data_IF_495824451310
#
_entry.id   IF_495824451310
#
_cell.length_a   1.000
_cell.length_b   1.000
_cell.length_c   1.000
_cell.angle_alpha   90.00
_cell.angle_beta   90.00
_cell.angle_gamma   90.00
#
_symmetry.space_group_name_H-M   'P 1'
#
loop_
_entity.id
_entity.type
_entity.pdbx_description
1 polymer ?
#
# COMPACT_ATOMS: atom_id res chain seq x y z
N UNK A 1 7.61 -45.69 22.31
CA UNK A 1 7.70 -45.44 20.52
C UNK A 1 8.87 -46.22 20.06
N UNK A 2 8.19 -47.74 19.48
CA UNK A 2 9.52 -48.74 19.01
C UNK A 2 10.62 -48.28 17.99
N UNK A 3 11.86 -48.17 18.06
CA UNK A 3 12.44 -47.89 17.53
C UNK A 3 13.12 -48.95 16.77
N UNK A 4 12.49 -49.90 17.05
CA UNK A 4 12.96 -51.37 15.90
C UNK A 4 12.27 -50.93 14.13
N UNK A 5 11.33 -50.19 14.06
CA UNK A 5 10.61 -49.54 12.88
C UNK A 5 12.03 -48.57 12.24
N UNK A 6 12.67 -48.05 12.28
CA UNK A 6 14.08 -47.04 11.95
C UNK A 6 15.10 -48.09 11.84
N UNK A 7 15.00 -49.48 11.87
CA UNK A 7 16.08 -50.28 11.42
C UNK A 7 16.13 -50.88 9.92
N UNK A 8 15.13 -51.01 9.76
CA UNK A 8 14.52 -50.91 8.00
C UNK A 8 15.01 -50.09 7.16
N UNK A 9 15.77 -50.19 6.36
CA UNK A 9 16.88 -49.52 5.55
C UNK A 9 15.28 -48.35 4.42
N UNK A 10 14.43 -49.28 4.04
CA UNK A 10 13.10 -48.76 3.44
C UNK A 10 12.55 -47.29 4.03
N UNK A 11 12.38 -47.54 5.81
CA UNK A 11 12.02 -47.06 6.42
C UNK A 11 12.54 -45.51 7.02
N UNK A 12 13.95 -46.08 7.04
CA UNK A 12 14.81 -44.65 7.02
C UNK A 12 14.88 -43.73 5.67
N UNK A 13 14.38 -44.92 4.51
CA UNK A 13 14.68 -43.49 3.21
C UNK A 13 13.12 -42.52 3.23
N UNK A 14 11.85 -43.73 3.66
CA UNK A 14 10.20 -43.23 3.75
C UNK A 14 10.81 -41.58 4.58
N UNK A 15 10.91 -41.77 5.50
CA UNK A 15 11.03 -40.60 6.73
C UNK A 15 12.19 -39.44 6.16
N UNK A 16 13.59 -39.85 5.80
CA UNK A 16 14.32 -39.00 5.16
C UNK A 16 13.67 -38.42 3.65
N UNK A 17 13.04 -38.75 2.97
CA UNK A 17 12.51 -38.52 1.80
C UNK A 17 10.98 -37.21 2.64
N UNK A 18 10.00 -37.46 3.51
CA UNK A 18 9.45 -37.13 3.90
C UNK A 18 9.75 -36.15 4.63
N UNK A 19 11.08 -35.98 5.54
CA UNK A 19 11.52 -34.78 5.71
C UNK A 19 12.20 -33.63 4.45
N UNK A 20 12.73 -34.15 3.75
CA UNK A 20 12.86 -33.33 2.95
C UNK A 20 11.94 -33.12 1.73
N UNK A 21 10.53 -33.64 1.45
CA UNK A 21 9.86 -33.09 0.94
C UNK A 21 9.05 -31.95 1.59
N UNK A 22 8.90 -31.81 3.42
CA UNK A 22 8.30 -30.56 3.60
C UNK A 22 9.39 -29.73 4.42
N UNK A 23 10.55 -29.74 4.10
CA UNK A 23 11.70 -28.96 4.21
C UNK A 23 11.81 -27.84 2.99
N UNK A 24 11.80 -28.14 2.27
CA UNK A 24 11.72 -27.59 0.75
C UNK A 24 10.87 -26.55 0.52
N UNK A 25 9.41 -26.56 0.97
CA UNK A 25 7.93 -25.73 1.00
C UNK A 25 8.65 -24.86 1.88
N UNK A 26 8.55 -25.23 3.09
CA UNK A 26 8.83 -24.34 4.44
C UNK A 26 10.06 -23.43 4.19
N UNK A 27 11.44 -23.72 3.61
CA UNK A 27 12.24 -23.07 3.13
C UNK A 27 11.68 -22.07 2.19
N UNK A 28 10.79 -22.12 1.30
CA UNK A 28 10.70 -21.30 0.08
C UNK A 28 9.54 -20.30 1.04
N UNK A 29 8.99 -20.77 1.42
CA UNK A 29 7.74 -19.88 2.01
C UNK A 29 8.55 -18.97 2.97
N UNK A 30 9.79 -19.15 4.03
CA UNK A 30 10.23 -18.17 4.71
C UNK A 30 11.69 -17.11 4.03
N UNK A 31 11.92 -17.73 2.49
CA UNK A 31 12.20 -17.22 1.61
C UNK A 31 11.89 -15.91 1.41
N UNK A 32 10.84 -16.17 0.81
CA UNK A 32 9.82 -15.13 -0.29
C UNK A 32 9.31 -14.54 1.07
N UNK A 33 8.65 -14.67 1.80
CA UNK A 33 8.15 -14.16 2.61
C UNK A 33 8.70 -12.99 3.13
N UNK A 34 10.42 -13.65 3.62
CA UNK A 34 11.24 -12.11 3.96
C UNK A 34 11.57 -11.37 2.64
N UNK A 35 11.60 -11.47 1.53
CA UNK A 35 11.79 -10.87 0.40
C UNK A 35 10.44 -10.65 0.25
N UNK A 36 9.07 -10.52 0.33
CA UNK A 36 7.53 -9.83 0.04
C UNK A 36 8.08 -8.47 1.54
N UNK A 37 8.19 -8.86 2.46
CA UNK A 37 8.51 -8.60 3.86
C UNK A 37 9.34 -7.11 3.40
N UNK A 38 10.25 -7.10 2.81
CA UNK A 38 11.32 -6.36 2.45
C UNK A 38 11.10 -5.11 1.15
N UNK A 39 10.10 -5.69 0.12
CA UNK A 39 9.62 -5.05 -0.94
C UNK A 39 8.37 -3.91 0.20
N UNK A 40 7.26 -4.67 1.00
CA UNK A 40 6.10 -3.75 1.18
C UNK A 40 7.28 -2.64 2.21
N UNK A 41 8.19 -3.32 3.15
CA UNK A 41 8.92 -1.89 3.89
C UNK A 41 8.44 -0.82 2.81
N UNK A 42 9.19 -0.68 1.78
CA UNK A 42 9.28 0.39 1.08
C UNK A 42 8.30 1.23 0.44
N UNK A 43 7.11 0.41 0.90
CA UNK A 43 5.72 1.10 0.91
C UNK A 43 5.62 1.83 1.79
N UNK A 44 5.97 1.30 3.32
CA UNK A 44 5.74 1.70 4.66
C UNK A 44 6.93 2.62 5.06
N UNK A 45 7.84 2.39 4.71
CA UNK A 45 9.22 2.94 5.56
C UNK A 45 9.95 3.64 4.24
N UNK A 46 10.05 3.38 3.09
CA UNK A 46 10.38 4.24 2.21
C UNK A 46 11.97 4.01 1.87
N UNK A 47 12.86 4.45 1.25
CA UNK A 47 14.69 3.41 0.89
C UNK A 47 15.28 4.51 1.75
N UNK A 48 16.39 3.76 2.73
CA UNK A 48 17.63 4.30 2.85
C UNK A 48 17.19 5.98 3.93
N UNK A 49 16.29 5.58 4.70
CA UNK A 49 16.03 7.03 5.34
C UNK A 49 15.08 7.92 4.73
N UNK A 50 14.45 7.66 3.63
CA UNK A 50 13.48 8.28 3.16
C UNK A 50 12.00 8.11 3.80
N UNK A 51 11.39 8.68 2.81
CA UNK A 51 9.86 8.24 3.05
C UNK A 51 9.41 7.46 2.26
N UNK A 52 8.47 6.29 2.69
CA UNK A 52 7.38 5.55 1.50
C UNK A 52 6.13 6.30 1.49
N UNK A 53 5.53 5.46 0.42
CA UNK A 53 3.84 5.58 -0.06
C UNK A 53 3.06 6.18 1.23
N UNK A 54 3.00 5.46 2.31
CA UNK A 54 2.41 5.43 3.41
C UNK A 54 2.31 6.63 3.99
N UNK A 55 3.28 7.34 3.91
CA UNK A 55 3.58 8.50 4.61
C UNK A 55 3.06 10.26 3.78
N UNK A 56 3.66 9.57 2.28
CA UNK A 56 2.55 10.72 1.78
C UNK A 56 1.16 10.37 1.64
N UNK A 57 0.59 9.65 1.62
CA UNK A 57 -1.14 9.51 1.93
C UNK A 57 -1.55 10.05 3.12
N UNK A 58 -0.27 10.00 4.50
CA UNK A 58 -0.74 10.64 5.77
C UNK A 58 -0.73 11.98 5.66
N UNK A 59 0.14 12.42 4.66
CA UNK A 59 0.58 13.62 4.35
C UNK A 59 -0.79 14.54 3.84
N UNK A 60 -1.67 13.65 2.40
CA UNK A 60 -2.47 13.88 1.76
C UNK A 60 -3.82 13.91 3.05
N UNK A 61 -4.08 13.14 3.29
CA UNK A 61 -5.30 13.48 4.19
C UNK A 61 -5.12 14.38 5.49
N UNK A 62 -3.81 14.84 6.11
CA UNK A 62 -3.36 15.74 6.84
C UNK A 62 -3.70 17.39 6.18
N UNK A 63 -3.39 17.70 4.47
CA UNK A 63 -3.47 18.70 3.72
C UNK A 63 -5.58 18.60 3.52
N UNK A 64 -5.91 17.12 3.36
CA UNK A 64 -7.31 17.45 3.35
C UNK A 64 -8.23 17.47 4.20
N UNK A 65 -7.34 17.50 5.59
CA UNK A 65 -8.48 17.90 6.87
C UNK A 65 -8.07 19.51 6.66
N UNK A 66 -6.72 19.94 6.59
CA UNK A 66 -7.07 21.70 6.57
C UNK A 66 -7.21 22.24 5.54
N UNK A 67 -7.91 21.56 4.24
CA UNK A 67 -8.79 22.05 3.15
C UNK A 67 -9.98 21.66 3.24
N UNK A 68 -10.65 20.84 4.20
CA UNK A 68 -12.11 20.48 4.43
C UNK A 68 -12.43 21.89 5.79
N UNK A 69 -11.02 22.17 6.49
CA UNK A 69 -11.75 23.49 7.83
C UNK A 69 -11.65 24.53 7.25
N UNK A 70 -11.06 24.93 5.95
CA UNK A 70 -11.18 26.19 5.00
C UNK A 70 -12.65 26.27 4.11
N UNK A 71 -12.76 25.31 3.36
CA UNK A 71 -13.64 25.00 3.39
C UNK A 71 -15.33 25.54 3.84
N UNK A 72 -15.24 24.90 5.17
CA UNK A 72 -15.94 25.26 5.83
C UNK A 72 -16.59 26.71 6.52
N UNK A 73 -15.63 27.60 6.09
CA UNK A 73 -16.10 28.60 6.40
C UNK A 73 -16.55 29.81 5.30
N UNK A 74 -17.07 28.80 4.29
CA UNK A 74 -17.21 29.70 3.02
C UNK A 74 -18.48 28.63 2.63
N UNK A 75 -18.86 27.78 2.89
CA UNK A 75 -19.83 26.33 2.50
C UNK A 75 -20.50 25.95 3.76
N UNK A 76 -22.22 25.67 3.33
CA UNK A 76 -23.06 25.46 4.14
C UNK A 76 -22.62 24.24 4.66
N UNK A 77 -22.86 23.91 6.16
CA UNK A 77 -22.80 22.76 7.04
C UNK A 77 -23.87 21.60 5.96
N UNK A 78 -23.62 20.36 5.63
CA UNK A 78 -24.74 20.06 5.17
C UNK A 78 -24.05 19.78 3.50
N UNK A 79 -23.10 20.67 2.97
CA UNK A 79 -22.88 20.95 1.91
C UNK A 79 -22.01 19.57 0.94
N UNK A 80 -22.60 19.06 -0.12
CA UNK A 80 -21.96 17.29 -0.40
C UNK A 80 -20.92 17.70 -1.03
N UNK A 81 -20.28 18.40 -1.24
CA UNK A 81 -18.51 18.47 -1.22
C UNK A 81 -17.99 18.16 -0.14
N UNK A 82 -18.54 18.98 1.01
CA UNK A 82 -17.89 18.70 2.26
C UNK A 82 -18.41 17.49 2.62
N UNK A 83 -18.78 16.82 2.52
CA UNK A 83 -19.00 15.54 2.25
C UNK A 83 -18.47 14.51 1.97
N UNK A 84 -18.21 14.86 0.41
CA UNK A 84 -17.53 13.70 -0.38
C UNK A 84 -16.09 13.89 0.28
N UNK A 85 -15.36 14.94 0.36
CA UNK A 85 -13.72 15.08 0.68
C UNK A 85 -13.83 14.65 2.20
N UNK A 86 -14.67 14.47 2.83
CA UNK A 86 -15.03 14.12 4.16
C UNK A 86 -14.64 12.67 4.34
N UNK A 87 -15.66 11.88 3.84
CA UNK A 87 -15.72 10.30 3.34
C UNK A 87 -14.71 9.67 2.34
N UNK A 88 -13.91 10.75 1.43
CA UNK A 88 -12.82 10.46 0.88
C UNK A 88 -11.35 9.70 1.44
N UNK A 89 -11.38 11.07 2.86
CA UNK A 89 -10.78 11.01 3.53
C UNK A 89 -10.59 10.06 4.30
N UNK A 90 -11.73 9.57 5.18
CA UNK A 90 -11.99 8.50 5.81
C UNK A 90 -11.96 7.13 5.21
N UNK A 91 -12.27 6.96 4.25
CA UNK A 91 -11.74 6.23 3.63
C UNK A 91 -10.65 5.52 3.28
N UNK A 92 -9.81 6.50 2.75
CA UNK A 92 -8.11 6.33 2.78
C UNK A 92 -7.31 6.19 4.50
N UNK A 93 -7.85 6.48 5.46
CA UNK A 93 -7.89 6.23 6.77
C UNK A 93 -8.58 5.24 7.11
N UNK A 94 -8.91 4.25 6.62
CA UNK A 94 -9.77 3.11 7.00
C UNK A 94 -9.29 1.83 5.85
N UNK A 95 -8.53 1.98 4.73
CA UNK A 95 -7.94 1.21 3.48
C UNK A 95 -7.36 0.57 4.03
N UNK A 96 -7.03 -1.03 4.31
CA UNK A 96 -6.20 -2.09 4.78
C UNK A 96 -5.15 -2.37 4.14
N UNK A 97 -5.57 -2.44 2.54
CA UNK A 97 -4.85 -3.31 2.07
C UNK A 97 -4.06 -1.92 0.95
N UNK A 98 -3.02 -2.84 0.28
CA UNK A 98 -2.16 -1.42 -0.83
C UNK A 98 -3.22 -0.89 -1.68
N UNK A 99 -3.83 -1.92 -2.31
CA UNK A 99 -5.22 -1.93 -3.33
C UNK A 99 -5.93 -1.16 -3.09
N UNK A 100 -6.54 -1.02 -1.37
CA UNK A 100 -7.32 -0.19 -0.88
C UNK A 100 -6.96 0.99 -0.78
N UNK A 101 -5.99 1.35 -0.63
CA UNK A 101 -5.08 2.53 -0.27
C UNK A 101 -5.32 3.20 -1.58
N UNK A 102 -4.76 2.51 -2.08
CA UNK A 102 -4.77 3.51 -3.87
C UNK A 102 -5.77 3.72 -4.26
N UNK A 103 -7.11 3.17 -4.78
CA UNK A 103 -8.60 3.39 -4.85
C UNK A 103 -9.21 4.13 -3.58
N UNK A 104 -8.54 4.52 -2.53
CA UNK A 104 -8.92 5.73 -1.61
C UNK A 104 -8.45 6.99 -1.50
N UNK A 105 -7.35 6.57 -2.16
CA UNK A 105 -5.87 7.95 -2.78
C UNK A 105 -6.64 8.30 -4.29
N UNK A 106 -7.26 7.80 -4.75
CA UNK A 106 -7.54 7.82 -6.11
C UNK A 106 -9.08 9.15 -5.71
N UNK A 107 -10.15 8.86 -4.89
CA UNK A 107 -11.25 9.29 -4.16
C UNK A 107 -11.08 10.86 -3.74
N UNK A 108 -9.72 10.67 -2.87
CA UNK A 108 -9.33 11.87 -2.41
C UNK A 108 -8.92 12.73 -3.44
N UNK A 109 -8.02 12.44 -4.32
CA UNK A 109 -7.36 13.70 -5.46
C UNK A 109 -8.88 13.44 -5.80
N UNK A 110 -9.57 13.41 -6.42
CA UNK A 110 -10.83 13.69 -7.41
C UNK A 110 -11.68 14.57 -6.21
N UNK A 111 -11.92 14.37 -4.46
CA UNK A 111 -12.83 15.25 -4.11
C UNK A 111 -12.04 16.56 -3.52
N UNK A 112 -10.92 16.50 -3.39
CA UNK A 112 -10.23 17.61 -2.97
C UNK A 112 -10.22 18.44 -4.24
N UNK A 113 -9.47 18.03 -5.26
CA UNK A 113 -9.49 18.61 -7.02
C UNK A 113 -11.10 19.69 -6.94
N UNK A 114 -11.87 18.80 -6.64
CA UNK A 114 -13.49 19.17 -6.87
C UNK A 114 -13.80 20.72 -5.79
N UNK A 115 -12.90 20.37 -4.25
CA UNK A 115 -13.24 21.47 -3.32
C UNK A 115 -12.74 22.26 -3.80
N UNK A 116 -11.34 22.29 -4.54
CA UNK A 116 -10.24 23.83 -4.39
C UNK A 116 -10.91 24.74 -5.69
N UNK A 117 -11.35 23.15 -6.73
CA UNK A 117 -11.89 23.88 -7.87
C UNK A 117 -13.17 25.29 -7.60
N UNK A 118 -13.70 24.52 -6.84
CA UNK A 118 -15.22 25.28 -6.06
C UNK A 118 -14.34 26.36 -5.45
N UNK A 119 -13.84 26.10 -4.36
CA UNK A 119 -12.90 27.28 -3.45
C UNK A 119 -12.57 28.07 -4.19
N UNK A 120 -11.96 28.05 -5.58
CA UNK A 120 -11.46 29.05 -6.69
C UNK A 120 -12.44 30.21 -7.24
N UNK A 121 -13.86 29.12 -7.14
CA UNK A 121 -14.87 30.36 -7.67
C UNK A 121 -15.79 30.88 -6.94
N UNK A 122 -15.14 30.91 -5.49
CA UNK A 122 -15.77 31.39 -4.39
C UNK A 122 -15.20 33.21 -3.77
N UNK A 123 -15.71 34.14 -3.32
CA UNK A 123 -14.88 35.00 -2.91
C UNK A 123 -14.43 35.12 -1.64
N UNK A 124 -13.34 34.29 -1.81
CA UNK A 124 -12.52 33.90 -0.62
C UNK A 124 -11.63 35.19 -0.05
N UNK A 125 -11.17 35.30 1.33
CA UNK A 125 -10.08 36.47 1.80
C UNK A 125 -8.89 36.12 1.06
N UNK A 126 -7.65 36.82 0.85
CA UNK A 126 -6.64 36.84 0.28
C UNK A 126 -5.49 35.66 0.77
N UNK A 127 -5.75 35.35 2.27
CA UNK A 127 -5.16 34.61 2.89
C UNK A 127 -6.06 33.22 2.66
N UNK A 128 -7.04 32.62 2.63
CA UNK A 128 -7.54 31.82 2.40
C UNK A 128 -7.35 31.19 1.01
N UNK A 129 -7.47 32.23 0.02
CA UNK A 129 -6.87 32.24 -1.31
C UNK A 129 -5.75 31.52 -1.19
N UNK A 130 -5.07 31.98 -0.84
CA UNK A 130 -3.48 31.41 -0.50
C UNK A 130 -3.32 30.29 -0.19
N UNK A 131 -3.95 29.99 0.80
CA UNK A 131 -3.97 28.37 1.48
C UNK A 131 -4.58 27.54 0.49
N UNK A 132 -5.57 27.53 0.04
CA UNK A 132 -6.52 26.57 -1.07
C UNK A 132 -5.38 26.03 -2.33
N UNK A 133 -4.32 27.79 -3.01
CA UNK A 133 -3.57 27.67 -3.50
C UNK A 133 -2.38 26.55 -2.79
N UNK A 134 -1.70 26.55 -1.75
CA UNK A 134 -1.10 25.72 -1.00
C UNK A 134 -1.20 24.66 -1.35
N UNK A 135 -2.70 24.24 -1.02
CA UNK A 135 -3.26 22.64 -0.26
C UNK A 135 -2.92 21.92 -1.49
N UNK A 136 -3.24 22.75 -3.14
CA UNK A 136 -3.08 22.27 -4.73
C UNK A 136 -1.92 21.82 -4.54
N UNK A 137 -1.00 22.26 -4.04
CA UNK A 137 0.66 22.30 -4.36
C UNK A 137 1.21 21.23 -4.00
N UNK A 138 0.66 21.00 -1.97
CA UNK A 138 1.02 20.03 -1.40
C UNK A 138 0.53 18.86 -2.21
N UNK A 139 -1.14 18.38 -2.44
CA UNK A 139 -1.47 17.65 -3.19
C UNK A 139 -0.80 16.97 -3.96
N UNK A 140 -0.45 18.08 -4.68
CA UNK A 140 0.20 17.64 -6.27
C UNK A 140 2.20 16.92 -6.02
N UNK A 141 2.38 17.89 -5.22
CA UNK A 141 3.51 17.40 -4.93
C UNK A 141 3.75 15.92 -3.98
N UNK A 142 3.01 15.39 -3.17
CA UNK A 142 2.64 14.17 -2.54
C UNK A 142 2.49 13.12 -3.44
N UNK A 143 1.60 13.42 -4.52
CA UNK A 143 0.97 12.59 -5.56
C UNK A 143 2.34 12.48 -6.36
N UNK A 144 3.41 13.33 -6.67
CA UNK A 144 4.48 13.63 -7.44
C UNK A 144 5.32 12.48 -7.07
N UNK A 145 5.45 12.47 -5.50
CA UNK A 145 6.48 11.54 -5.02
C UNK A 145 5.84 10.37 -4.81
N UNK A 146 4.54 9.55 -4.59
CA UNK A 146 3.85 8.32 -4.88
C UNK A 146 4.57 8.30 -6.16
N UNK A 147 3.68 8.73 -7.48
CA UNK A 147 4.46 8.45 -8.60
C UNK A 147 5.90 7.75 -8.81
N UNK A 148 6.60 8.39 -8.31
CA UNK A 148 8.16 8.25 -8.28
C UNK A 148 8.92 7.29 -7.57
N UNK A 149 7.82 6.89 -6.35
CA UNK A 149 8.46 5.55 -5.11
C UNK A 149 8.49 4.38 -6.34
N UNK A 150 9.89 4.03 -5.93
CA UNK A 150 10.05 2.14 -6.41
C UNK A 150 9.68 1.50 -6.39
N UNK A 151 8.15 1.26 -5.47
CA UNK A 151 7.64 0.28 -4.90
C UNK A 151 7.14 -0.57 -5.64
N UNK A 152 6.20 0.09 -7.11
CA UNK A 152 5.62 -1.16 -7.71
C UNK A 152 6.56 -1.68 -8.59
N UNK A 153 7.74 -0.60 -8.77
CA UNK A 153 8.80 -1.74 -9.75
C UNK A 153 9.34 -2.70 -9.39
N UNK A 154 9.39 -2.41 -7.45
CA UNK A 154 10.47 -3.53 -6.53
C UNK A 154 9.31 -4.43 -6.92
N UNK A 155 7.82 -4.09 -6.42
CA UNK A 155 6.86 -5.19 -6.36
C UNK A 155 6.27 -6.58 -7.36
N UNK A 156 6.49 -5.44 -8.41
CA UNK A 156 6.49 -6.08 -9.72
C UNK A 156 7.63 -6.80 -10.16
N UNK A 157 8.86 -6.64 -9.72
CA UNK A 157 10.01 -7.61 -9.85
C UNK A 157 9.90 -8.78 -9.03
N UNK A 158 9.82 -8.54 -7.78
CA UNK A 158 8.99 -9.91 -6.58
C UNK A 158 7.80 -10.88 -7.93
N UNK A 159 6.83 -10.29 -7.96
CA UNK A 159 5.73 -10.41 -8.66
C UNK A 159 6.65 -11.89 -10.12
N UNK A 160 7.12 -11.09 -10.80
CA UNK A 160 8.16 -11.95 -11.90
C UNK A 160 8.80 -13.09 -11.26
N UNK A 161 9.40 -12.98 -10.47
CA UNK A 161 10.28 -13.81 -9.33
C UNK A 161 9.53 -15.05 -9.11
N UNK A 162 8.32 -14.74 -8.60
CA UNK A 162 7.25 -16.03 -8.52
C UNK A 162 6.98 -16.92 -9.51
N UNK A 163 7.31 -15.85 -10.53
CA UNK A 163 6.96 -17.10 -11.77
C UNK A 163 8.08 -17.80 -12.55
N UNK A 164 9.52 -17.56 -12.00
CA UNK A 164 10.37 -18.45 -12.31
C UNK A 164 10.44 -19.68 -11.63
N UNK A 165 10.93 -20.83 -12.43
CA UNK A 165 11.74 -21.82 -12.15
C UNK A 165 12.54 -22.32 -11.08
N UNK A 166 12.44 -22.73 -10.13
CA UNK A 166 11.48 -23.96 -9.58
C UNK A 166 10.11 -23.38 -8.55
N UNK A 167 10.23 -21.80 -8.49
CA UNK A 167 9.07 -20.95 -7.22
C UNK A 167 7.95 -21.28 -8.26
N UNK A 168 7.63 -21.04 -9.58
CA UNK A 168 6.26 -21.08 -9.26
C UNK A 168 4.98 -22.27 -9.45
N UNK A 169 6.07 -23.85 -9.11
CA UNK A 169 5.87 -25.09 -8.81
C UNK A 169 5.55 -25.31 -7.47
N UNK A 170 6.37 -24.18 -6.49
CA UNK A 170 6.46 -24.61 -5.17
C UNK A 170 5.97 -23.68 -4.45
N UNK A 171 5.43 -22.07 -4.92
CA UNK A 171 4.95 -21.43 -3.99
C UNK A 171 2.90 -21.86 -3.68
N UNK A 172 2.73 -22.61 -4.75
CA UNK A 172 0.84 -22.96 -4.25
C UNK A 172 0.97 -23.77 -2.81
N UNK A 173 2.19 -24.41 -2.64
CA UNK A 173 2.58 -25.65 -1.52
C UNK A 173 2.92 -24.75 -0.85
N UNK A 174 3.91 -23.73 -0.64
CA UNK A 174 4.55 -23.15 0.13
C UNK A 174 3.46 -21.89 0.48
N UNK A 175 2.37 -21.69 -0.09
CA UNK A 175 1.99 -20.42 0.15
C UNK A 175 2.30 -19.41 0.10
N UNK A 176 2.89 -19.15 -0.78
CA UNK A 176 3.30 -17.71 -1.07
C UNK A 176 2.59 -16.78 -2.24
N UNK A 177 2.28 -16.16 -2.14
CA UNK A 177 1.34 -15.07 -2.24
C UNK A 177 2.22 -13.49 -3.44
N UNK A 178 1.44 -12.66 -4.48
CA UNK A 178 2.00 -12.30 -5.07
C UNK A 178 1.70 -10.75 -4.02
N UNK A 179 2.58 -9.66 -4.13
CA UNK A 179 2.47 -8.49 -4.04
C UNK A 179 1.48 -7.75 -5.05
N UNK A 180 0.37 -6.93 -4.03
CA UNK A 180 0.00 -6.21 -4.05
C UNK A 180 0.52 -4.71 -4.97
N UNK A 181 -0.14 -4.37 -6.08
CA UNK A 181 0.63 -2.99 -7.05
C UNK A 181 -0.41 -2.04 -6.61
N UNK A 182 0.22 -0.68 -6.28
CA UNK A 182 -0.13 0.64 -5.75
C UNK A 182 -0.36 1.52 -7.42
N UNK A 183 -1.41 0.88 -8.07
CA UNK A 183 -1.34 1.47 -9.33
C UNK A 183 -2.72 1.18 -10.08
#
# INVERSE_FOLDING_TARGET
MKLSFLKKRATACVITALMVAVSIPLGVHCTETRAADQVTALFYEGTGGGYGIQYDLEQRMGTAANLLTVAQRYLEAGDSDLQALSSARERLSQAATIGDKYDANVQLSDAAATMISRLKGEALTETDSQYVTQFETDLAAAQDRIARSSYNQQAQAYNNSLQSFPVNWLRTIAGVEELELFL
#
